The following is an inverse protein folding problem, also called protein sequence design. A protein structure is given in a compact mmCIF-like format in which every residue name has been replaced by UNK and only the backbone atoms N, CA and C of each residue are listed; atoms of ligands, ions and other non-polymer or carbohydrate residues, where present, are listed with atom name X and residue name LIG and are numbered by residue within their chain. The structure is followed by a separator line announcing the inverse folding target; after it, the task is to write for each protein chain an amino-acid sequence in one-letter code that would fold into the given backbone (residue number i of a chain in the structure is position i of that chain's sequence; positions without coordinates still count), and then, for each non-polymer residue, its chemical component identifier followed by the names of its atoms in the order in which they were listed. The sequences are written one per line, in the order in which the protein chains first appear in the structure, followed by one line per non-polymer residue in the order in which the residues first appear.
data_IF_390057137931
#
_entry.id   IF_390057137931
#
_cell.length_a   1.000
_cell.length_b   1.000
_cell.length_c   1.000
_cell.angle_alpha   90.00
_cell.angle_beta   90.00
_cell.angle_gamma   90.00
#
_symmetry.space_group_name_H-M   'P 1'
#
loop_
_entity.id
_entity.type
_entity.pdbx_description
1 polymer ?
#
# COMPACT_ATOMS: atom_id res chain seq x y z
N UNK A 1 -0.90 8.67 -0.54
CA UNK A 1 -0.89 7.37 -1.35
C UNK A 1 0.86 7.55 -1.26
N UNK A 2 1.11 8.70 -2.09
CA UNK A 2 3.03 8.62 -2.54
C UNK A 2 4.18 8.84 -1.13
N UNK A 3 3.32 8.79 0.12
CA UNK A 3 4.31 8.81 1.25
C UNK A 3 4.05 7.17 2.08
N UNK A 4 3.42 6.31 1.58
CA UNK A 4 3.27 4.73 2.40
C UNK A 4 4.13 4.23 1.15
N UNK A 5 3.45 4.55 -0.22
CA UNK A 5 4.81 3.57 -1.22
C UNK A 5 6.08 4.50 -1.00
N UNK A 6 6.06 5.26 -0.32
CA UNK A 6 8.07 5.86 -0.14
C UNK A 6 8.64 5.03 1.23
N UNK A 7 7.88 4.84 2.58
CA UNK A 7 8.21 3.97 3.13
C UNK A 7 8.47 2.41 2.89
N UNK A 8 7.30 1.97 2.25
CA UNK A 8 7.43 0.45 1.14
C UNK A 8 8.33 0.42 0.90
N UNK A 9 8.84 1.42 -0.09
CA UNK A 9 10.06 0.95 -1.01
C UNK A 9 11.69 1.31 0.32
N UNK A 10 11.56 1.83 1.22
CA UNK A 10 12.30 2.12 2.13
C UNK A 10 12.85 1.13 2.76
N UNK A 11 11.68 -0.09 3.11
CA UNK A 11 12.07 -1.93 3.54
C UNK A 11 11.38 -1.88 5.17
N UNK A 12 10.98 -0.41 5.73
CA UNK A 12 10.56 -0.16 6.58
C UNK A 12 8.89 -0.27 7.06
N UNK A 13 8.10 -0.96 5.91
CA UNK A 13 6.89 -0.79 6.46
C UNK A 13 6.05 -1.93 5.45
N UNK A 14 5.13 -2.70 6.31
CA UNK A 14 4.87 -3.85 5.09
C UNK A 14 3.69 -3.24 4.38
N UNK A 15 3.53 -2.94 2.95
CA UNK A 15 2.74 -2.03 2.66
C UNK A 15 1.66 -2.52 2.45
N UNK A 16 1.24 -3.91 2.25
CA UNK A 16 0.20 -4.90 2.37
C UNK A 16 -0.67 -4.30 3.79
N UNK A 17 0.15 -4.90 4.63
CA UNK A 17 -0.52 -3.82 6.14
C UNK A 17 -1.11 -2.62 6.29
N UNK A 18 -0.39 -1.86 5.75
CA UNK A 18 -0.85 -0.31 5.84
C UNK A 18 -2.32 -0.19 4.87
N UNK A 19 -2.31 -0.96 4.01
CA UNK A 19 -3.25 -0.84 2.74
C UNK A 19 -4.49 -1.59 3.12
N UNK A 20 -4.28 -2.46 3.68
CA UNK A 20 -5.34 -3.52 4.48
C UNK A 20 -5.93 -2.12 5.68
N UNK A 21 -5.36 -1.86 6.37
CA UNK A 21 -5.53 -1.25 7.98
C UNK A 21 -6.47 -0.19 7.15
N UNK A 22 -6.18 0.97 5.96
CA UNK A 22 -7.09 1.53 5.32
C UNK A 22 -8.18 1.48 4.78
N UNK A 23 -8.40 -0.16 4.03
CA UNK A 23 -9.70 -0.43 3.80
C UNK A 23 -10.37 -0.72 4.87
N UNK A 24 -9.29 -1.28 6.03
CA UNK A 24 -10.68 -1.85 7.05
C UNK A 24 -11.25 -0.07 7.95
N UNK A 25 -10.33 0.89 8.10
CA UNK A 25 -10.66 1.46 8.17
C UNK A 25 -11.83 3.08 7.27
N UNK A 26 -12.24 2.11 6.07
CA UNK A 26 -13.28 2.88 5.55
C UNK A 26 -12.65 3.68 4.26
N UNK A 27 -11.53 3.80 4.12
CA UNK A 27 -10.84 4.10 2.86
C UNK A 27 -11.26 3.10 1.64
N UNK A 28 -11.45 3.94 0.43
CA UNK A 28 -12.08 3.48 -0.74
C UNK A 28 -10.55 3.42 -1.30
N UNK A 29 -9.94 2.08 -1.71
CA UNK A 29 -8.83 2.20 -2.27
C UNK A 29 -9.17 0.90 -3.65
N UNK A 30 -9.26 1.45 -4.66
CA UNK A 30 -9.69 -0.08 -5.50
C UNK A 30 -8.76 -0.59 -5.82
N UNK A 31 -9.53 -1.95 -6.16
CA UNK A 31 -8.27 -3.03 -6.59
C UNK A 31 -7.22 -3.22 -7.28
N UNK A 32 -7.70 -1.62 -8.35
CA UNK A 32 -6.23 -2.08 -9.26
C UNK A 32 -5.09 -1.24 -8.87
N UNK A 33 -5.30 -0.33 -8.02
CA UNK A 33 -4.32 0.45 -7.13
C UNK A 33 -4.04 -0.06 -5.99
N UNK A 34 -4.68 -0.94 -5.54
CA UNK A 34 -3.93 -2.12 -4.70
C UNK A 34 -3.14 -2.72 -4.94
N UNK A 35 -3.44 -3.36 -6.28
CA UNK A 35 -2.52 -4.22 -6.82
C UNK A 35 -1.33 -4.11 -7.28
N UNK A 36 -1.17 -2.54 -7.95
CA UNK A 36 0.01 -2.00 -8.33
C UNK A 36 0.65 -1.69 -7.67
N UNK A 37 0.28 -1.17 -6.45
CA UNK A 37 0.73 -0.65 -5.19
C UNK A 37 1.79 -1.92 -5.12
N UNK A 38 1.13 -2.87 -4.70
CA UNK A 38 1.86 -4.55 -4.21
C UNK A 38 3.40 -4.88 -5.24
N UNK A 39 2.79 -4.68 -6.00
CA UNK A 39 3.47 -5.03 -7.33
C UNK A 39 4.55 -4.58 -7.52
N UNK A 40 4.45 -2.98 -7.05
CA UNK A 40 5.74 -1.91 -7.57
C UNK A 40 6.53 -2.09 -6.15
N UNK A 41 6.07 -2.79 -4.74
CA UNK A 41 6.85 -2.76 -3.31
C UNK A 41 7.16 -4.19 -3.75
N UNK A 42 6.93 -4.72 -4.53
CA UNK A 42 7.96 -6.41 -4.41
C UNK A 42 8.90 -6.35 -5.58
N UNK A 43 9.15 -5.71 -6.66
CA UNK A 43 10.56 -4.95 -7.37
C UNK A 43 11.76 -4.58 -6.33
#
# INVERSE_FOLDING_TARGET
MGILLRGANAGDIELKHELDALRDAGFWISDELYSNALSEAAE
#
